data_IF_659879111137
#
_entry.id   IF_659879111137
#
_cell.length_a   1.000
_cell.length_b   1.000
_cell.length_c   1.000
_cell.angle_alpha   90.00
_cell.angle_beta   90.00
_cell.angle_gamma   90.00
#
_symmetry.space_group_name_H-M   'P 1'
#
loop_
_entity.id
_entity.type
_entity.pdbx_description
1 polymer ?
#
# COMPACT_ATOMS: atom_id res chain seq x y z
N UNK A 1 14.71 -5.37 -44.05
CA UNK A 1 14.79 -4.99 -42.43
C UNK A 1 14.09 -3.71 -42.42
N UNK A 2 12.94 -3.71 -41.31
CA UNK A 2 12.17 -2.54 -40.32
C UNK A 2 12.23 -3.38 -38.77
N UNK A 3 12.61 -2.57 -38.07
CA UNK A 3 12.41 -3.23 -37.11
C UNK A 3 11.58 -2.25 -36.31
N UNK A 4 10.06 -2.82 -35.84
CA UNK A 4 9.14 -2.58 -35.42
C UNK A 4 9.43 -2.44 -33.86
N UNK A 5 9.56 -1.80 -33.70
CA UNK A 5 9.46 -1.37 -31.56
C UNK A 5 8.15 -2.03 -31.16
N UNK A 6 8.38 -2.86 -30.29
CA UNK A 6 7.32 -3.38 -29.63
C UNK A 6 7.56 -2.86 -28.29
N UNK A 7 6.49 -1.56 -28.55
CA UNK A 7 5.92 -1.29 -27.14
C UNK A 7 4.72 -2.35 -26.81
N UNK A 8 4.31 -2.61 -25.87
CA UNK A 8 3.29 -3.33 -25.13
C UNK A 8 1.90 -2.68 -25.97
N UNK A 9 0.83 -3.06 -26.27
CA UNK A 9 -0.39 -2.84 -26.91
C UNK A 9 -0.91 -2.52 -25.16
N UNK A 10 -1.20 -1.40 -25.26
CA UNK A 10 -1.92 -1.10 -24.08
C UNK A 10 -3.81 -1.94 -23.84
N UNK A 11 -3.87 -2.46 -22.93
CA UNK A 11 -5.22 -3.38 -22.56
C UNK A 11 -6.31 -2.74 -22.90
N UNK A 12 -7.31 -3.62 -23.21
CA UNK A 12 -8.70 -3.45 -23.90
C UNK A 12 -9.71 -2.22 -22.79
N UNK A 13 -9.23 -2.46 -21.74
CA UNK A 13 -9.85 -1.97 -20.71
C UNK A 13 -9.33 -0.56 -20.14
N UNK A 14 -9.19 -0.04 -20.70
CA UNK A 14 -8.93 1.68 -21.07
C UNK A 14 -9.38 2.73 -21.84
N UNK A 15 -10.39 1.93 -22.49
CA UNK A 15 -11.25 3.21 -23.71
C UNK A 15 -12.54 3.16 -22.77
N UNK A 16 -12.67 4.43 -22.66
CA UNK A 16 -14.10 5.03 -22.97
C UNK A 16 -13.98 5.75 -24.13
N UNK A 17 -15.23 5.57 -24.84
CA UNK A 17 -15.72 6.59 -25.54
C UNK A 17 -15.46 7.78 -25.59
N UNK A 18 -15.40 8.73 -25.98
CA UNK A 18 -15.27 9.82 -25.57
C UNK A 18 -14.23 10.97 -25.02
N UNK A 19 -13.55 9.78 -24.09
CA UNK A 19 -12.11 10.48 -23.18
C UNK A 19 -11.13 10.79 -23.91
N UNK A 20 -10.83 9.79 -24.71
CA UNK A 20 -9.72 9.71 -26.40
C UNK A 20 -9.84 11.17 -27.27
N UNK A 21 -11.31 11.88 -27.37
CA UNK A 21 -11.68 13.02 -28.11
C UNK A 21 -11.04 14.22 -27.88
N UNK A 22 -10.68 14.49 -26.22
CA UNK A 22 -10.08 15.59 -25.58
C UNK A 22 -7.93 15.42 -25.78
N UNK A 23 -7.71 15.60 -27.06
CA UNK A 23 -6.16 15.42 -27.10
C UNK A 23 -5.46 16.62 -26.41
N UNK A 24 -5.70 17.15 -26.18
CA UNK A 24 -5.06 18.18 -25.20
C UNK A 24 -4.95 17.44 -23.34
N UNK A 25 -6.26 17.35 -22.89
CA UNK A 25 -6.59 16.52 -22.17
C UNK A 25 -5.50 15.09 -21.29
N UNK A 26 -5.65 14.29 -22.77
CA UNK A 26 -4.60 13.07 -22.61
C UNK A 26 -3.02 13.72 -22.50
N UNK A 27 -2.90 14.54 -23.56
CA UNK A 27 -1.92 14.46 -23.62
C UNK A 27 -1.05 14.98 -22.31
N UNK A 28 -1.80 15.82 -21.55
CA UNK A 28 -1.68 16.40 -20.09
C UNK A 28 -1.27 15.41 -19.37
N UNK A 29 -2.77 14.05 -19.23
CA UNK A 29 -2.60 12.66 -18.40
C UNK A 29 -1.44 12.27 -18.41
N UNK A 30 -0.92 11.86 -19.61
CA UNK A 30 0.06 11.11 -20.46
C UNK A 30 1.72 12.12 -19.30
N UNK A 31 1.77 12.70 -19.69
CA UNK A 31 2.45 13.90 -18.87
C UNK A 31 2.88 13.88 -17.41
N UNK A 32 1.42 13.83 -16.74
CA UNK A 32 1.34 14.36 -15.82
C UNK A 32 1.13 13.28 -14.90
N UNK A 33 0.35 12.04 -15.34
CA UNK A 33 0.21 11.01 -14.39
C UNK A 33 0.87 10.25 -14.73
N UNK A 34 0.79 9.87 -16.05
CA UNK A 34 1.72 8.20 -16.49
C UNK A 34 3.13 8.72 -16.17
N UNK A 35 3.62 9.84 -16.26
CA UNK A 35 4.87 9.99 -16.09
C UNK A 35 5.75 10.56 -14.72
N UNK A 36 7.15 9.78 -14.54
CA UNK A 36 7.92 10.76 -13.31
C UNK A 36 8.57 11.84 -13.65
N UNK A 37 8.85 12.85 -13.05
CA UNK A 37 9.61 14.24 -13.22
C UNK A 37 11.19 13.61 -13.75
N UNK A 38 11.61 13.97 -14.56
CA UNK A 38 12.80 13.57 -15.63
C UNK A 38 13.78 13.60 -14.23
N UNK A 39 13.89 14.79 -13.60
CA UNK A 39 15.20 14.57 -12.28
C UNK A 39 14.89 13.55 -11.16
N UNK A 40 14.00 12.62 -11.58
CA UNK A 40 13.31 11.83 -9.96
C UNK A 40 14.68 10.58 -10.38
N UNK A 41 15.11 10.69 -9.23
CA UNK A 41 16.55 9.44 -8.95
C UNK A 41 16.11 8.04 -8.88
N UNK A 42 14.69 7.85 -8.83
CA UNK A 42 14.05 6.52 -8.30
C UNK A 42 14.32 5.86 -9.55
N UNK A 43 14.92 4.34 -9.33
CA UNK A 43 15.11 3.21 -10.41
C UNK A 43 13.26 3.76 -10.92
N UNK A 44 13.44 2.65 -12.31
CA UNK A 44 11.98 2.08 -12.48
C UNK A 44 11.53 0.89 -11.44
N UNK A 45 12.18 -0.02 -10.79
CA UNK A 45 11.89 -1.18 -9.81
C UNK A 45 11.71 -0.60 -8.45
N UNK A 46 11.93 0.70 -8.18
CA UNK A 46 11.63 1.14 -6.67
C UNK A 46 10.67 1.91 -7.00
N UNK A 47 10.31 3.16 -8.30
CA UNK A 47 9.03 3.69 -8.95
C UNK A 47 7.81 2.29 -8.91
N UNK A 48 8.28 0.80 -8.96
CA UNK A 48 7.16 0.21 -9.17
C UNK A 48 6.89 0.22 -7.82
N UNK A 49 7.58 -1.22 -6.95
CA UNK A 49 7.69 -0.93 -5.91
C UNK A 49 6.62 0.08 -4.70
N UNK A 50 7.01 1.27 -4.99
CA UNK A 50 5.80 2.30 -4.33
C UNK A 50 4.56 2.60 -4.92
N UNK A 51 4.73 2.06 -6.32
CA UNK A 51 3.19 1.51 -6.62
C UNK A 51 2.51 0.83 -5.96
N UNK A 52 2.92 -0.15 -6.10
CA UNK A 52 2.74 -1.78 -5.78
C UNK A 52 1.88 -1.46 -4.23
N UNK A 53 2.81 -0.62 -3.07
CA UNK A 53 2.45 -0.22 -1.80
C UNK A 53 0.89 1.18 -2.26
N UNK A 54 1.14 1.58 -2.94
CA UNK A 54 -0.33 2.31 -2.91
C UNK A 54 -1.16 1.88 -3.70
N UNK A 55 -1.13 1.00 -4.13
CA UNK A 55 -1.95 0.31 -4.93
C UNK A 55 -2.84 -0.41 -4.23
N UNK A 56 -1.54 -1.89 -3.05
CA UNK A 56 -2.64 -2.03 -2.07
C UNK A 56 -3.31 -1.07 -0.96
N UNK A 57 -2.99 -0.06 -0.68
CA UNK A 57 -3.44 1.22 -0.01
C UNK A 57 -4.93 1.87 -0.49
N UNK A 58 -5.01 1.58 -1.64
CA UNK A 58 -5.97 1.85 -2.31
C UNK A 58 -7.26 0.53 -2.66
N UNK A 59 -6.96 -0.51 -2.18
CA UNK A 59 -7.05 -2.32 -2.75
C UNK A 59 -7.37 -2.13 -4.05
N UNK A 60 -6.28 -1.61 -4.94
CA UNK A 60 -6.95 -1.34 -6.56
C UNK A 60 -6.04 -2.45 -6.98
N UNK A 61 -6.55 -3.70 -6.87
CA UNK A 61 -6.21 -4.50 -7.66
C UNK A 61 -5.67 -4.53 -9.20
N UNK A 62 -6.08 -4.25 -10.04
CA UNK A 62 -5.13 -3.91 -11.20
C UNK A 62 -3.85 -3.48 -11.02
N UNK A 63 -3.99 -2.58 -10.30
CA UNK A 63 -2.60 -1.79 -9.91
C UNK A 63 -1.56 -2.49 -9.01
N UNK A 64 -2.13 -3.89 -7.92
CA UNK A 64 -1.37 -4.44 -7.43
C UNK A 64 -0.46 -5.60 -8.75
N UNK A 65 -1.31 -6.05 -9.35
CA UNK A 65 -0.93 -6.74 -10.79
C UNK A 65 0.24 -6.16 -11.78
N UNK A 66 -0.38 -5.27 -11.98
CA UNK A 66 0.92 -4.75 -12.62
C UNK A 66 1.73 -4.25 -12.16
N UNK A 67 1.80 -3.46 -10.71
CA UNK A 67 3.04 -3.01 -10.18
C UNK A 67 3.49 -4.50 -9.79
N UNK A 68 3.35 -5.52 -9.64
CA UNK A 68 4.12 -7.07 -9.11
C UNK A 68 4.67 -7.28 -10.59
N UNK A 69 4.28 -7.44 -11.54
CA UNK A 69 4.95 -7.48 -13.28
C UNK A 69 5.82 -6.93 -13.54
N UNK A 70 5.57 -5.45 -13.01
CA UNK A 70 6.94 -4.33 -14.09
C UNK A 70 7.51 -4.36 -12.77
N UNK A 71 7.99 -4.34 -11.29
CA UNK A 71 8.57 -4.75 -10.54
C UNK A 71 9.98 -5.81 -10.60
N UNK A 72 9.15 -6.98 -10.92
CA UNK A 72 10.06 -8.16 -11.48
C UNK A 72 10.42 -8.18 -12.57
N UNK A 73 10.03 -7.56 -13.62
CA UNK A 73 10.57 -7.20 -15.10
C UNK A 73 11.63 -6.06 -14.71
N UNK A 74 11.53 -5.22 -13.78
CA UNK A 74 12.73 -4.18 -13.38
C UNK A 74 13.81 -4.61 -12.58
N UNK A 75 13.89 -6.16 -12.51
CA UNK A 75 14.87 -6.50 -11.51
C UNK A 75 14.68 -6.77 -10.16
N UNK A 76 13.16 -6.49 -9.64
CA UNK A 76 12.91 -6.97 -8.31
C UNK A 76 12.98 -8.24 -7.73
N UNK A 77 13.53 -9.05 -6.85
CA UNK A 77 13.03 -10.18 -6.33
C UNK A 77 12.03 -10.39 -5.74
N UNK A 78 11.60 -11.53 -5.57
CA UNK A 78 9.90 -12.02 -4.87
C UNK A 78 10.19 -11.97 -3.24
N UNK A 79 10.82 -11.54 -2.57
CA UNK A 79 11.40 -10.97 -1.79
C UNK A 79 11.09 -9.68 -0.79
N UNK A 80 11.48 -8.90 -2.04
CA UNK A 80 11.16 -7.33 -2.21
C UNK A 80 9.97 -7.23 -2.53
N UNK A 81 9.06 -7.82 -3.24
CA UNK A 81 7.46 -8.00 -2.99
C UNK A 81 6.71 -8.64 -2.40
N UNK A 82 6.77 -9.48 -1.82
CA UNK A 82 6.68 -9.74 -0.03
C UNK A 82 6.62 -8.97 0.50
N UNK A 83 7.71 -8.28 0.91
CA UNK A 83 8.16 -7.09 1.91
C UNK A 83 7.32 -6.02 1.77
N UNK A 84 7.60 -5.54 0.47
CA UNK A 84 6.62 -4.72 -0.18
C UNK A 84 5.28 -4.60 0.32
N UNK A 85 4.29 -5.76 -0.04
CA UNK A 85 2.85 -6.48 0.48
C UNK A 85 3.17 -6.31 1.94
N UNK A 86 3.83 -7.06 2.95
CA UNK A 86 3.90 -6.83 4.43
C UNK A 86 3.57 -5.53 5.23
N UNK A 87 5.00 -4.34 4.81
CA UNK A 87 5.29 -3.82 4.79
C UNK A 87 3.87 -2.40 4.68
N UNK A 88 3.18 -2.75 3.64
CA UNK A 88 2.13 -1.53 2.98
C UNK A 88 0.87 -1.90 3.58
N UNK A 89 0.66 -3.21 4.09
CA UNK A 89 -0.43 -3.97 4.76
C UNK A 89 -0.34 -3.60 6.44
N UNK A 90 0.57 -3.07 7.23
CA UNK A 90 0.62 -3.20 8.05
C UNK A 90 0.96 -1.63 8.30
N UNK A 91 1.12 -0.81 7.49
CA UNK A 91 1.23 0.68 7.58
C UNK A 91 -0.05 0.89 6.94
N UNK A 92 -0.87 0.22 6.29
CA UNK A 92 -2.69 0.62 5.86
C UNK A 92 -3.04 0.50 7.40
N UNK A 93 -2.90 -0.61 7.99
CA UNK A 93 -3.62 -1.31 8.84
C UNK A 93 -3.40 -0.33 10.48
N UNK A 94 -2.12 0.31 10.76
CA UNK A 94 -1.72 1.35 11.41
C UNK A 94 -2.69 2.91 11.59
N UNK A 95 -2.80 3.17 10.17
CA UNK A 95 -3.43 4.63 10.03
C UNK A 95 -4.85 4.05 10.14
N UNK A 96 -5.36 2.68 9.73
CA UNK A 96 -7.09 2.35 10.13
C UNK A 96 -6.88 2.55 11.15
N UNK A 97 -6.26 1.72 11.96
CA UNK A 97 -6.33 2.04 13.64
C UNK A 97 -6.19 3.65 14.33
N UNK A 98 -5.10 4.08 13.99
CA UNK A 98 -5.04 5.33 14.50
C UNK A 98 -6.11 6.09 14.23
N UNK A 99 -6.80 5.97 12.90
CA UNK A 99 -8.15 6.50 12.64
C UNK A 99 -9.02 6.47 13.24
N UNK A 100 -9.58 5.25 13.36
CA UNK A 100 -10.92 4.55 14.77
C UNK A 100 -10.48 5.03 16.40
N UNK A 101 -8.98 5.02 16.83
CA UNK A 101 -9.16 5.58 18.05
C UNK A 101 -9.06 7.21 18.27
N UNK A 102 -8.67 7.93 17.37
CA UNK A 102 -9.05 9.39 17.48
C UNK A 102 -10.63 9.44 17.14
N UNK A 103 -11.23 9.14 16.42
CA UNK A 103 -12.59 9.09 16.36
C UNK A 103 -13.57 8.77 17.82
N UNK A 104 -13.00 7.53 18.37
CA UNK A 104 -13.27 7.07 19.94
C UNK A 104 -13.34 7.87 20.62
N UNK A 105 -11.81 8.58 20.53
CA UNK A 105 -11.52 9.97 21.69
C UNK A 105 -12.36 10.89 21.77
N UNK A 106 -12.37 11.46 20.27
CA UNK A 106 -13.23 12.45 19.73
C UNK A 106 -14.70 12.18 20.68
N UNK A 107 -15.31 10.64 20.13
CA UNK A 107 -16.37 10.31 21.15
C UNK A 107 -16.97 10.55 22.44
N UNK A 108 -15.70 10.60 22.90
CA UNK A 108 -15.41 10.87 24.58
C UNK A 108 -15.71 9.08 25.06
N UNK A 109 -15.19 8.09 24.02
CA UNK A 109 -15.55 6.94 24.41
C UNK A 109 -14.05 6.64 24.81
N UNK A 110 -13.50 5.57 26.03
CA UNK A 110 -12.33 5.31 26.35
C UNK A 110 -12.07 3.56 26.30
N UNK A 111 -11.11 3.32 26.57
CA UNK A 111 -10.56 1.78 26.43
C UNK A 111 -10.45 1.84 28.51
N UNK A 112 -10.58 0.30 28.61
CA UNK A 112 -10.08 -0.04 30.14
C UNK A 112 -9.25 0.21 30.65
N UNK A 113 -8.73 0.92 31.68
CA UNK A 113 -7.11 0.64 32.28
C UNK A 113 -6.41 2.55 31.73
N UNK A 114 -6.90 3.24 31.38
CA UNK A 114 -6.47 4.44 30.63
C UNK A 114 -5.53 5.24 31.50
N UNK A 115 -5.65 4.86 32.98
CA UNK A 115 -5.11 4.97 33.88
C UNK A 115 -3.62 4.95 34.13
N UNK A 116 -2.92 3.54 33.77
CA UNK A 116 -1.88 3.05 33.82
C UNK A 116 -0.93 4.17 33.08
N UNK A 117 0.13 4.84 33.22
CA UNK A 117 1.04 4.80 32.64
C UNK A 117 1.39 4.41 31.43
N UNK A 118 1.24 4.07 30.39
CA UNK A 118 2.05 3.23 28.88
C UNK A 118 3.02 3.70 29.26
N UNK A 119 3.73 2.92 29.85
CA UNK A 119 5.48 2.98 29.47
C UNK A 119 5.77 2.22 28.27
N UNK A 120 6.14 3.52 27.22
CA UNK A 120 6.61 3.09 25.77
C UNK A 120 7.21 1.85 25.85
N UNK A 121 7.24 1.08 25.35
CA UNK A 121 7.46 -0.57 25.48
C UNK A 121 7.80 -0.43 24.32
N UNK A 122 7.27 0.52 23.16
CA UNK A 122 8.16 0.17 21.64
C UNK A 122 9.25 1.19 21.82
N UNK A 123 10.31 0.93 21.18
CA UNK A 123 11.13 1.61 20.55
C UNK A 123 10.82 2.25 19.06
N UNK A 124 9.44 2.13 18.70
CA UNK A 124 8.73 2.56 17.88
C UNK A 124 8.35 4.01 17.47
N UNK A 125 7.82 4.06 16.43
CA UNK A 125 7.43 5.80 16.76
C UNK A 125 5.97 5.99 15.95
N UNK A 126 4.73 4.93 17.09
CA UNK A 126 3.82 5.23 17.05
C UNK A 126 2.95 6.52 17.56
N UNK A 127 2.03 6.55 17.33
CA UNK A 127 0.86 7.86 17.55
C UNK A 127 0.72 7.30 19.06
N UNK A 128 0.36 8.34 19.88
CA UNK A 128 -0.19 8.01 21.46
C UNK A 128 -1.28 7.82 21.65
N UNK A 129 -1.95 7.89 20.78
CA UNK A 129 -3.25 6.93 20.40
C UNK A 129 -3.05 5.43 20.56
N UNK A 130 -2.29 5.16 19.44
CA UNK A 130 -1.88 3.53 19.93
C UNK A 130 -1.42 3.01 21.28
N UNK A 131 -0.46 3.47 21.40
CA UNK A 131 0.49 3.26 22.65
C UNK A 131 -0.28 3.48 23.93
N UNK A 132 -1.57 4.45 23.96
CA UNK A 132 -2.45 3.92 25.36
C UNK A 132 -3.47 2.55 24.64
N UNK A 133 -3.56 2.48 23.36
CA UNK A 133 -4.34 1.35 23.19
C UNK A 133 -3.75 0.45 23.40
N UNK A 134 -2.45 -0.32 23.72
CA UNK A 134 -1.70 -1.24 23.57
C UNK A 134 -1.54 -1.69 25.25
N UNK A 135 -1.61 -0.55 26.00
CA UNK A 135 -1.12 -0.40 27.09
C UNK A 135 -2.35 -1.39 28.34
N UNK A 136 -3.65 -1.69 27.68
CA UNK A 136 -4.57 -2.55 28.39
C UNK A 136 -4.64 -3.68 28.29
N UNK A 137 -4.16 -4.00 27.40
CA UNK A 137 -3.61 -5.88 26.91
C UNK A 137 -2.59 -6.46 26.40
N UNK A 138 -1.79 -6.92 27.76
CA UNK A 138 -0.18 -7.74 27.50
C UNK A 138 -0.39 -8.22 26.41
N UNK A 139 -1.04 -9.06 25.84
CA UNK A 139 -0.92 -10.65 25.06
C UNK A 139 -1.38 -9.45 23.69
N UNK A 140 -1.57 -8.56 23.49
CA UNK A 140 -2.61 -7.94 22.50
C UNK A 140 -1.16 -6.92 21.70
N UNK A 141 -0.68 -6.32 22.82
CA UNK A 141 0.03 -5.46 22.74
C UNK A 141 1.42 -6.75 21.64
N UNK A 142 1.99 -7.41 22.52
CA UNK A 142 3.41 -8.66 21.84
C UNK A 142 2.83 -8.85 20.33
N UNK A 143 1.52 -9.20 20.06
CA UNK A 143 1.44 -9.76 18.83
C UNK A 143 1.36 -8.70 18.23
N UNK A 144 0.86 -7.24 18.86
CA UNK A 144 0.79 -6.18 17.56
C UNK A 144 2.33 -5.86 17.01
N UNK A 145 3.19 -5.76 18.56
CA UNK A 145 4.76 -5.15 18.34
C UNK A 145 5.34 -6.25 17.11
N UNK A 146 4.94 -7.45 17.67
CA UNK A 146 5.95 -8.47 16.66
C UNK A 146 5.07 -8.15 15.14
N UNK A 147 3.73 -7.76 15.20
CA UNK A 147 3.43 -7.50 13.46
C UNK A 147 3.81 -6.43 13.07
N UNK A 148 4.19 -5.08 13.75
CA UNK A 148 4.67 -3.89 13.54
C UNK A 148 6.45 -3.58 13.47
N UNK A 149 7.00 -4.29 14.08
CA UNK A 149 8.27 -4.66 13.66
C UNK A 149 8.95 -4.19 12.12
N UNK A 150 8.10 -5.49 11.31
CA UNK A 150 8.24 -5.38 9.91
C UNK A 150 8.69 -4.12 9.40
N UNK A 151 8.27 -2.95 10.29
CA UNK A 151 8.68 -1.66 9.22
C UNK A 151 9.66 -0.84 9.39
N UNK A 152 10.17 -1.51 10.58
CA UNK A 152 11.68 -0.90 11.13
C UNK A 152 13.03 -1.85 11.30
N UNK A 153 12.43 -2.94 10.60
CA UNK A 153 13.37 -4.51 11.04
C UNK A 153 14.09 -4.34 9.45
N UNK A 154 15.82 -5.14 9.81
CA UNK A 154 15.64 -5.50 8.02
C UNK A 154 15.17 -6.36 7.38
N UNK A 155 14.76 -5.90 6.25
CA UNK A 155 14.06 -6.52 5.19
C UNK A 155 14.60 -7.24 4.06
N UNK A 156 13.58 -7.53 2.64
CA UNK A 156 14.53 -7.56 1.63
C UNK A 156 14.79 -6.30 1.05
N UNK A 157 13.94 -5.19 1.30
CA UNK A 157 14.57 -3.56 0.91
C UNK A 157 15.15 -3.30 1.58
N UNK A 158 16.23 -2.49 1.05
CA UNK A 158 16.36 -1.24 1.14
C UNK A 158 15.76 -0.51 2.40
N UNK A 159 16.30 0.32 3.53
CA UNK A 159 15.70 1.07 4.16
C UNK A 159 14.67 2.07 3.73
N UNK A 160 15.76 2.69 3.17
CA UNK A 160 15.43 3.71 2.18
C UNK A 160 14.40 3.95 1.63
N UNK A 161 14.05 2.71 0.71
CA UNK A 161 12.81 2.31 -0.24
C UNK A 161 11.85 1.82 0.45
N UNK A 162 12.12 0.99 1.80
CA UNK A 162 11.27 0.81 2.79
C UNK A 162 10.14 1.62 3.27
N UNK A 163 10.74 2.81 4.22
CA UNK A 163 10.22 3.72 4.32
C UNK A 163 9.15 4.82 3.54
N UNK A 164 10.08 4.58 2.30
CA UNK A 164 9.41 5.64 0.82
C UNK A 164 8.02 4.52 0.69
N UNK A 165 7.97 3.51 0.51
CA UNK A 165 6.93 3.02 0.42
C UNK A 165 5.87 2.75 1.78
N UNK A 166 6.41 3.13 2.85
CA UNK A 166 5.33 3.22 3.90
C UNK A 166 4.87 4.81 3.97
N UNK A 167 5.73 5.76 3.30
CA UNK A 167 5.68 6.73 3.18
C UNK A 167 4.32 6.81 2.31
N UNK A 168 4.60 6.33 0.85
CA UNK A 168 3.61 6.61 0.16
C UNK A 168 2.45 5.54 0.92
N UNK A 169 1.90 4.57 1.29
CA UNK A 169 0.88 4.06 2.08
C UNK A 169 0.32 5.15 2.80
N UNK A 170 1.44 5.83 3.69
CA UNK A 170 0.35 7.12 4.90
C UNK A 170 -0.06 8.24 3.71
N UNK A 171 0.23 8.37 2.90
CA UNK A 171 -0.01 9.37 1.86
C UNK A 171 -1.22 9.57 1.52
N UNK A 172 -1.16 7.55 0.95
CA UNK A 172 -2.43 7.26 0.37
C UNK A 172 -4.06 7.58 1.19
N UNK A 173 -3.25 7.03 2.28
CA UNK A 173 -4.34 6.77 3.79
C UNK A 173 -4.77 8.35 4.37
N UNK A 174 -3.80 9.22 4.28
CA UNK A 174 -4.16 10.70 4.71
C UNK A 174 -4.03 10.58 6.30
N UNK A 175 -2.88 9.62 6.54
CA UNK A 175 -2.23 9.21 7.69
C UNK A 175 -1.25 10.50 8.12
N UNK A 176 -1.68 11.46 8.42
CA UNK A 176 -0.70 12.78 8.97
C UNK A 176 0.42 12.05 9.88
N UNK A 177 0.36 11.21 11.08
CA UNK A 177 1.37 10.99 11.93
C UNK A 177 2.26 10.26 11.07
N UNK A 178 1.68 9.42 10.46
CA UNK A 178 2.70 8.22 8.83
C UNK A 178 3.35 8.94 8.30
N UNK A 179 2.82 10.24 7.67
CA UNK A 179 3.40 11.08 6.88
C UNK A 179 5.17 11.56 7.30
N UNK A 180 4.84 12.02 8.70
CA UNK A 180 5.61 12.98 9.37
C UNK A 180 6.70 12.13 9.69
N UNK A 181 6.32 10.65 10.29
CA UNK A 181 6.98 9.32 10.99
C UNK A 181 8.30 8.82 9.65
N UNK A 182 7.55 8.51 8.52
CA UNK A 182 8.07 8.01 7.73
C UNK A 182 8.91 9.12 6.86
N UNK A 183 8.71 10.20 6.25
CA UNK A 183 9.66 11.16 5.98
C UNK A 183 10.60 11.34 6.51
N UNK A 184 10.98 11.55 8.04
CA UNK A 184 12.03 11.65 8.83
C UNK A 184 13.15 10.38 8.60
N UNK A 185 12.41 9.00 8.79
CA UNK A 185 13.08 7.84 8.64
C UNK A 185 13.53 7.57 7.60
N UNK A 186 12.81 7.79 6.07
CA UNK A 186 13.39 7.77 4.71
C UNK A 186 14.36 9.15 4.99
N UNK A 187 14.72 10.24 4.98
CA UNK A 187 15.37 10.95 4.97
C UNK A 187 16.67 10.55 5.76
N UNK A 188 16.33 10.13 6.94
CA UNK A 188 17.76 9.32 7.56
C UNK A 188 18.45 8.45 6.94
N UNK A 189 17.58 7.55 6.36
CA UNK A 189 18.09 5.99 5.15
C UNK A 189 18.59 6.50 4.04
N UNK A 190 18.49 8.16 3.90
CA UNK A 190 19.28 8.60 3.01
C UNK A 190 19.04 9.13 1.80
N UNK A 191 17.18 8.89 1.93
CA UNK A 191 16.44 9.40 0.80
C UNK A 191 16.44 10.87 0.69
N UNK A 192 16.40 11.52 -0.65
CA UNK A 192 16.88 12.68 -0.99
C UNK A 192 15.32 13.58 -0.50
N UNK A 193 15.22 14.96 -0.78
CA UNK A 193 14.31 15.90 -0.11
C UNK A 193 13.08 15.63 -1.26
N UNK A 194 14.13 15.66 -3.05
CA UNK A 194 13.10 15.24 -4.42
C UNK A 194 12.33 14.04 -4.23
N UNK A 195 12.93 12.68 -3.56
CA UNK A 195 12.20 11.72 -3.64
C UNK A 195 11.06 11.48 -2.73
N UNK A 196 10.99 11.85 -1.17
CA UNK A 196 10.23 11.90 -0.50
C UNK A 196 8.77 13.26 -1.17
N UNK A 197 8.96 14.38 -2.10
CA UNK A 197 8.19 14.94 -2.47
C UNK A 197 7.36 14.04 -3.72
N UNK A 198 8.46 13.74 -4.55
CA UNK A 198 8.09 12.75 -5.27
C UNK A 198 6.78 11.52 -5.11
N UNK A 199 7.31 10.73 -4.05
CA UNK A 199 6.39 10.13 -3.61
C UNK A 199 4.89 10.19 -3.24
N UNK A 200 5.10 11.26 -2.21
CA UNK A 200 3.58 12.14 -1.78
C UNK A 200 3.37 12.51 -3.18
N UNK A 201 3.80 13.21 -4.06
CA UNK A 201 3.46 13.60 -5.52
C UNK A 201 2.69 12.47 -6.35
N UNK A 202 3.59 11.39 -6.09
CA UNK A 202 2.96 10.06 -7.25
C UNK A 202 1.62 9.56 -6.45
N UNK A 203 1.51 10.12 -5.24
CA UNK A 203 -0.24 9.74 -4.82
C UNK A 203 -1.47 10.21 -5.46
N UNK A 204 -0.93 11.06 -6.03
CA UNK A 204 -2.34 12.04 -6.76
C UNK A 204 -2.35 11.33 -8.23
N UNK A 205 -0.94 11.04 -8.43
CA UNK A 205 -1.03 10.18 -9.88
C UNK A 205 -1.46 8.72 -10.04
N UNK A 206 -1.43 8.13 -9.16
CA UNK A 206 -2.00 6.82 -8.35
C UNK A 206 -4.11 6.82 -8.25
N UNK A 207 -3.93 8.00 -7.30
CA UNK A 207 -5.49 8.56 -7.04
C UNK A 207 -6.34 8.43 -8.64
N UNK A 208 -5.73 9.75 -9.63
CA UNK A 208 -6.52 9.82 -10.79
C UNK A 208 -6.48 8.60 -11.76
N UNK A 209 -5.42 8.03 -11.55
CA UNK A 209 -5.41 6.15 -12.36
C UNK A 209 -6.53 5.69 -12.31
N UNK A 210 -6.84 5.28 -11.28
CA UNK A 210 -7.72 4.53 -9.96
C UNK A 210 -9.06 4.92 -10.28
N UNK A 211 -9.24 6.05 -9.92
CA UNK A 211 -10.23 6.70 -10.55
C UNK A 211 -11.07 6.73 -12.06
N UNK A 212 -9.90 7.27 -12.64
CA UNK A 212 -10.30 6.76 -14.62
C UNK A 212 -10.73 5.72 -14.69
N UNK A 213 -9.92 4.42 -14.21
CA UNK A 213 -9.66 2.48 -14.00
C UNK A 213 -11.44 2.80 -13.81
N UNK A 214 -11.91 3.39 -13.30
CA UNK A 214 -13.75 3.39 -12.39
C UNK A 214 -14.22 3.46 -13.48
N UNK A 215 -14.27 4.83 -13.85
CA UNK A 215 -14.68 5.26 -15.11
C UNK A 215 -14.92 4.12 -16.81
N UNK A 216 -13.94 3.88 -16.97
CA UNK A 216 -13.17 2.67 -17.61
C UNK A 216 -14.25 1.62 -17.61
N UNK A 217 -14.77 1.18 -16.00
CA UNK A 217 -15.39 0.15 -15.36
C UNK A 217 -17.01 0.64 -15.35
N UNK A 218 -17.55 1.10 -15.98
CA UNK A 218 -19.03 1.74 -16.67
C UNK A 218 -19.12 0.85 -17.95
N UNK A 219 -19.11 -0.17 -17.98
CA UNK A 219 -19.90 -0.49 -19.03
C UNK A 219 -21.25 -0.52 -18.78
N UNK A 220 -22.30 -0.62 -20.15
CA UNK A 220 -23.50 -0.64 -20.01
C UNK A 220 -23.47 -2.08 -20.16
N UNK A 221 -23.22 -3.11 -19.71
CA UNK A 221 -22.97 -4.44 -19.18
C UNK A 221 -22.36 -4.89 -17.95
N UNK A 222 -22.60 -5.21 -16.73
CA UNK A 222 -21.55 -5.84 -15.85
C UNK A 222 -21.68 -7.09 -16.63
N UNK A 223 -20.07 -7.60 -16.25
CA UNK A 223 -19.87 -9.04 -16.82
C UNK A 223 -20.50 -10.29 -15.70
N UNK A 224 -20.12 -11.15 -15.89
CA UNK A 224 -20.74 -12.12 -15.50
C UNK A 224 -19.64 -12.74 -14.14
N UNK A 225 -20.01 -12.42 -12.70
CA UNK A 225 -18.77 -12.36 -11.90
C UNK A 225 -18.62 -13.28 -10.99
N UNK A 226 -19.50 -14.47 -11.24
CA UNK A 226 -19.56 -15.80 -10.76
C UNK A 226 -17.87 -16.56 -11.08
N UNK A 227 -16.91 -15.96 -11.92
CA UNK A 227 -15.73 -17.05 -12.30
C UNK A 227 -14.76 -15.88 -11.21
N UNK A 228 -14.77 -14.81 -10.98
CA UNK A 228 -13.96 -14.42 -9.86
C UNK A 228 -14.07 -14.71 -8.49
N UNK A 229 -13.50 -15.92 -8.29
CA UNK A 229 -13.12 -16.38 -7.35
C UNK A 229 -12.38 -15.51 -6.42
N UNK A 230 -12.87 -15.42 -5.24
CA UNK A 230 -11.71 -14.53 -4.24
C UNK A 230 -10.82 -15.08 -3.81
N UNK A 231 -9.39 -14.25 -3.42
CA UNK A 231 -8.40 -15.12 -2.68
C UNK A 231 -8.55 -15.52 -1.83
N UNK A 232 -9.67 -15.88 -0.81
CA UNK A 232 -10.41 -16.76 -0.08
C UNK A 232 -10.06 -17.62 -0.51
N UNK A 233 -10.90 -17.90 -1.59
CA UNK A 233 -11.29 -19.59 -2.59
C UNK A 233 -9.64 -19.95 -3.09
N UNK A 234 -8.81 -18.82 -3.46
CA UNK A 234 -7.34 -19.97 -3.45
C UNK A 234 -6.73 -20.12 -2.24
N UNK A 235 -7.15 -19.19 -0.81
CA UNK A 235 -6.26 -19.75 0.26
C UNK A 235 -7.14 -20.99 0.95
N UNK A 236 -8.12 -21.68 0.71
CA UNK A 236 -9.17 -22.11 1.29
C UNK A 236 -8.92 -23.84 0.79
N UNK A 237 -8.71 -23.42 -0.70
CA UNK A 237 -8.45 -24.57 -1.81
C UNK A 237 -7.44 -25.13 -2.14
N UNK A 238 -5.79 -23.89 -1.70
CA UNK A 238 -5.14 -24.26 -1.97
C UNK A 238 -4.09 -25.07 -0.60
N UNK A 239 -4.20 -26.23 -0.75
CA UNK A 239 -3.42 -26.82 0.58
C UNK A 239 -2.14 -26.13 0.69
N UNK A 240 -2.13 -24.80 0.83
CA UNK A 240 -0.83 -24.30 1.37
C UNK A 240 -0.46 -24.88 2.85
N UNK A 241 0.76 -25.11 3.02
CA UNK A 241 1.16 -25.92 4.08
C UNK A 241 1.11 -25.04 5.43
N UNK A 242 0.67 -23.65 5.66
CA UNK A 242 0.17 -22.84 6.30
C UNK A 242 -1.40 -22.67 6.68
N UNK A 243 -1.97 -23.49 5.82
CA UNK A 243 -3.41 -23.58 6.59
C UNK A 243 -3.73 -25.14 6.93
N UNK A 244 -2.84 -26.19 6.79
CA UNK A 244 -3.16 -27.62 6.78
C UNK A 244 -3.05 -27.63 8.73
N UNK A 245 -3.07 -26.72 9.55
CA UNK A 245 -2.79 -26.96 11.24
C UNK A 245 -4.27 -26.07 12.04
N UNK A 246 -4.92 -25.73 11.52
CA UNK A 246 -5.76 -25.18 12.13
C UNK A 246 -7.38 -24.84 11.51
N UNK A 247 -7.81 -26.32 12.00
CA UNK A 247 -9.04 -26.35 11.65
C UNK A 247 -9.35 -27.93 12.34
N UNK A 248 -9.63 -27.55 13.81
CA UNK A 248 -10.38 -28.14 15.01
C UNK A 248 -10.68 -27.36 15.44
N UNK A 249 -11.90 -26.87 15.25
CA UNK A 249 -12.83 -25.76 15.60
C UNK A 249 -14.31 -25.93 15.36
N UNK A 250 -14.72 -27.61 15.30
CA UNK A 250 -15.75 -27.90 15.85
C UNK A 250 -16.08 -28.46 16.84
N UNK A 251 -15.64 -28.19 17.79
CA UNK A 251 -15.65 -29.26 19.58
C UNK A 251 -16.40 -27.86 20.03
N UNK A 252 -16.88 -26.44 19.63
CA UNK A 252 -17.43 -25.91 20.46
C UNK A 252 -18.81 -24.98 19.62
N UNK A 253 -19.65 -25.71 19.29
CA UNK A 253 -20.72 -25.62 19.07
C UNK A 253 -21.65 -26.75 20.05
#
# INVERSE_FOLDING_TARGET
MSSKKSGMPAPPYLWAEGLLDDAEWVNSYIKSVLSWPENCTLTTKERHLIGLGKAIAYLWEPGVLIHIDQALNSGANLREVNDTIRVSAVTAGLADLDYALQQLNSLGLSYPNQKNKARDRCDMPLSKNIIAFLAWDEKLYENFANTVKILFEKTALEARLQQLICLAVSSVKGWGQGIKVHSKLAAKAGATREEIVYVVVSVFKTSVSTSMQVGFRYPCYTPDMSKYRLIYDSYVRSRSRAGVKQLDFESLL
#
